data_IF_577138432905
#
_entry.id   IF_577138432905
#
_cell.length_a   1.000
_cell.length_b   1.000
_cell.length_c   1.000
_cell.angle_alpha   90.00
_cell.angle_beta   90.00
_cell.angle_gamma   90.00
#
_symmetry.space_group_name_H-M   'P 1'
#
loop_
_entity.id
_entity.type
_entity.pdbx_description
1 polymer ?
#
# COMPACT_ATOMS: atom_id res chain seq x y z
N UNK A 1 -23.93 -66.75 -55.10
CA UNK A 1 -22.74 -66.21 -56.08
C UNK A 1 -22.90 -65.36 -55.41
N UNK A 2 -21.60 -65.05 -55.17
CA UNK A 2 -20.86 -62.98 -54.80
C UNK A 2 -21.77 -62.71 -53.29
N UNK A 3 -21.21 -62.72 -52.11
CA UNK A 3 -19.52 -62.15 -51.58
C UNK A 3 -19.54 -60.89 -51.83
N UNK A 4 -20.21 -59.91 -51.13
CA UNK A 4 -19.33 -58.39 -50.67
C UNK A 4 -19.23 -57.98 -49.28
N UNK A 5 -18.12 -58.58 -48.71
CA UNK A 5 -17.50 -58.11 -47.81
C UNK A 5 -16.82 -56.88 -47.81
N UNK A 6 -18.10 -55.82 -47.26
CA UNK A 6 -17.84 -54.27 -47.09
C UNK A 6 -16.95 -54.26 -45.63
N UNK A 7 -15.96 -54.61 -45.59
CA UNK A 7 -15.04 -53.92 -43.79
C UNK A 7 -15.14 -52.63 -44.27
N UNK A 8 -15.60 -51.94 -43.36
CA UNK A 8 -15.93 -49.94 -42.96
C UNK A 8 -14.61 -49.68 -42.10
N UNK A 9 -13.53 -50.01 -42.11
CA UNK A 9 -12.36 -49.09 -41.32
C UNK A 9 -12.69 -47.95 -40.74
N UNK A 10 -13.12 -47.91 -39.55
CA UNK A 10 -13.51 -47.01 -38.44
C UNK A 10 -12.14 -46.32 -38.24
N UNK A 11 -11.69 -45.32 -39.17
CA UNK A 11 -10.22 -44.73 -38.26
C UNK A 11 -11.00 -43.41 -37.55
N UNK A 12 -10.73 -44.21 -36.18
CA UNK A 12 -11.06 -43.29 -35.06
C UNK A 12 -9.65 -42.70 -34.94
N UNK A 13 -9.29 -41.49 -35.21
CA UNK A 13 -8.70 -40.48 -34.92
C UNK A 13 -9.09 -40.11 -33.62
N UNK A 14 -7.99 -40.32 -32.81
CA UNK A 14 -7.96 -40.40 -31.46
C UNK A 14 -7.45 -38.67 -31.75
N UNK A 15 -8.40 -37.50 -31.79
CA UNK A 15 -7.94 -36.32 -31.56
C UNK A 15 -7.70 -35.87 -30.25
N UNK A 16 -6.45 -36.20 -29.52
CA UNK A 16 -5.89 -35.85 -28.43
C UNK A 16 -6.63 -34.41 -27.94
N UNK A 17 -7.93 -34.64 -27.17
CA UNK A 17 -8.07 -33.16 -26.79
C UNK A 17 -6.65 -33.02 -25.56
N UNK A 18 -5.85 -32.04 -25.74
CA UNK A 18 -5.16 -31.89 -24.93
C UNK A 18 -6.11 -30.46 -23.87
N UNK A 19 -6.55 -30.99 -22.44
CA UNK A 19 -7.04 -29.43 -22.15
C UNK A 19 -5.91 -28.70 -21.55
N UNK A 20 -5.91 -27.49 -22.65
CA UNK A 20 -5.24 -26.45 -21.99
C UNK A 20 -5.74 -25.66 -20.23
N UNK A 21 -4.93 -26.23 -19.70
CA UNK A 21 -5.24 -25.68 -18.28
C UNK A 21 -5.44 -24.08 -18.39
N UNK A 22 -6.53 -23.29 -18.11
CA UNK A 22 -6.40 -21.88 -18.06
C UNK A 22 -5.05 -21.62 -17.01
N UNK A 23 -4.01 -20.78 -17.96
CA UNK A 23 -2.86 -20.54 -17.12
C UNK A 23 -3.08 -19.23 -15.79
N UNK A 24 -3.51 -20.03 -14.93
CA UNK A 24 -3.81 -19.28 -14.01
C UNK A 24 -2.24 -18.48 -13.71
N UNK A 25 -2.09 -17.55 -13.65
CA UNK A 25 -0.64 -16.59 -13.41
C UNK A 25 -0.85 -16.83 -12.30
N UNK A 26 0.52 -17.67 -11.79
CA UNK A 26 0.96 -17.11 -9.88
C UNK A 26 2.33 -16.52 -9.90
N UNK A 27 2.64 -16.13 -8.60
CA UNK A 27 3.44 -15.39 -8.41
C UNK A 27 5.31 -15.61 -9.13
N UNK A 28 5.21 -16.95 -9.17
CA UNK A 28 6.07 -17.89 -9.78
C UNK A 28 6.70 -17.89 -10.91
N UNK A 29 5.24 -17.20 -11.98
CA UNK A 29 4.80 -16.77 -12.96
C UNK A 29 5.20 -15.52 -13.70
N UNK A 30 5.78 -14.96 -12.76
CA UNK A 30 6.48 -13.28 -13.48
C UNK A 30 7.52 -13.32 -13.58
N UNK A 31 7.52 -13.13 -14.69
CA UNK A 31 8.93 -11.97 -15.63
C UNK A 31 9.97 -11.51 -14.40
N UNK A 32 11.45 -11.32 -14.51
CA UNK A 32 12.25 -10.57 -13.77
C UNK A 32 12.06 -9.22 -13.60
N UNK A 33 10.94 -8.67 -14.73
CA UNK A 33 10.91 -7.11 -14.31
C UNK A 33 9.46 -6.80 -13.94
N UNK A 34 8.92 -7.81 -13.59
CA UNK A 34 7.72 -8.00 -12.83
C UNK A 34 7.50 -8.34 -11.72
N UNK A 35 6.08 -7.92 -10.97
CA UNK A 35 5.84 -8.18 -9.66
C UNK A 35 4.54 -8.83 -9.72
N UNK A 36 3.91 -9.64 -8.59
CA UNK A 36 2.92 -10.39 -8.41
C UNK A 36 1.94 -9.23 -7.91
N UNK A 37 0.58 -8.82 -8.51
CA UNK A 37 -0.30 -8.23 -7.20
C UNK A 37 -1.38 -8.77 -6.79
N UNK A 38 -1.51 -9.29 -5.63
CA UNK A 38 -2.43 -10.26 -5.34
C UNK A 38 -4.05 -9.69 -5.19
N UNK A 39 -4.10 -8.57 -5.37
CA UNK A 39 -5.23 -7.92 -5.18
C UNK A 39 -6.20 -7.96 -6.83
N UNK A 40 -4.86 -7.77 -8.10
CA UNK A 40 -5.98 -8.20 -9.03
C UNK A 40 -5.43 -9.71 -9.61
N UNK A 41 -4.49 -10.51 -8.88
CA UNK A 41 -4.23 -12.17 -9.30
C UNK A 41 -3.63 -11.95 -10.73
N UNK A 42 -2.39 -11.38 -11.20
CA UNK A 42 -1.67 -10.94 -11.92
C UNK A 42 -0.49 -10.31 -12.11
N UNK A 43 0.43 -10.63 -13.14
CA UNK A 43 1.52 -9.83 -12.90
C UNK A 43 1.66 -8.64 -13.61
N UNK A 44 2.27 -7.40 -13.12
CA UNK A 44 2.60 -6.37 -13.56
C UNK A 44 3.83 -6.04 -13.53
N UNK A 45 4.10 -5.25 -14.88
CA UNK A 45 5.66 -4.34 -14.94
C UNK A 45 5.82 -3.70 -14.03
N UNK A 46 7.31 -3.30 -13.64
CA UNK A 46 7.50 -2.67 -12.82
C UNK A 46 7.39 -0.97 -13.34
N UNK A 47 6.09 -0.55 -12.79
CA UNK A 47 5.53 0.54 -13.54
C UNK A 47 5.65 2.28 -12.80
N UNK A 48 5.96 3.17 -13.97
CA UNK A 48 5.35 4.42 -13.19
C UNK A 48 6.90 5.18 -14.07
N UNK A 49 6.75 6.55 -14.93
CA UNK A 49 7.95 7.19 -14.92
C UNK A 49 8.79 7.13 -13.06
N UNK A 50 10.07 7.43 -13.31
CA UNK A 50 11.10 7.88 -12.28
C UNK A 50 10.60 8.91 -11.60
N UNK A 51 9.93 9.97 -12.69
CA UNK A 51 9.54 11.07 -12.32
C UNK A 51 8.05 11.12 -12.17
N UNK A 52 6.60 10.29 -11.21
CA UNK A 52 5.56 10.27 -11.72
C UNK A 52 4.37 11.89 -11.98
N UNK A 53 3.88 11.78 -13.29
CA UNK A 53 2.86 13.45 -13.26
C UNK A 53 2.45 13.77 -12.37
N UNK A 54 2.74 14.82 -12.06
CA UNK A 54 1.50 15.42 -10.53
C UNK A 54 0.19 14.97 -11.03
N UNK A 55 -0.54 14.48 -10.43
CA UNK A 55 -2.21 14.36 -10.17
C UNK A 55 -3.05 15.02 -10.57
N UNK A 56 -4.23 15.14 -11.01
CA UNK A 56 -5.26 16.04 -11.52
C UNK A 56 -5.24 16.70 -9.79
N UNK A 57 -5.98 18.08 -9.72
CA UNK A 57 -6.47 18.71 -8.74
C UNK A 57 -7.26 17.74 -7.75
N UNK A 58 -7.20 17.95 -6.62
CA UNK A 58 -8.06 16.78 -5.89
C UNK A 58 -7.93 15.29 -6.01
N UNK A 59 -6.54 15.17 -6.94
CA UNK A 59 -6.48 12.96 -6.78
C UNK A 59 -4.53 13.89 -6.09
N UNK A 60 -4.08 15.01 -5.71
CA UNK A 60 -2.83 14.60 -5.63
C UNK A 60 -2.41 13.69 -4.42
N UNK A 61 -1.31 13.08 -4.56
CA UNK A 61 -0.78 12.05 -3.42
C UNK A 61 -0.61 13.49 -2.38
N UNK A 62 -0.39 13.34 -1.07
CA UNK A 62 0.24 13.87 0.02
C UNK A 62 1.56 14.30 -0.69
N UNK A 63 1.94 15.44 -0.87
CA UNK A 63 3.73 15.51 -1.22
C UNK A 63 4.30 15.11 0.46
N UNK A 64 3.70 15.50 1.43
CA UNK A 64 4.30 14.93 2.65
C UNK A 64 3.21 14.19 3.26
N UNK A 65 4.00 13.26 4.01
CA UNK A 65 3.23 11.77 4.75
C UNK A 65 2.33 12.22 5.45
N UNK A 66 1.09 13.17 5.58
CA UNK A 66 0.05 13.50 5.37
C UNK A 66 -1.12 12.42 5.46
N UNK A 67 -0.94 11.47 5.45
CA UNK A 67 -2.04 10.21 4.60
C UNK A 67 -2.96 9.64 6.08
N UNK A 68 -2.19 9.89 6.86
CA UNK A 68 -3.02 9.83 8.72
C UNK A 68 -2.51 10.51 9.69
N UNK A 69 -3.21 11.64 9.29
CA UNK A 69 -2.92 12.61 10.52
C UNK A 69 -3.27 12.58 11.74
N UNK A 70 -3.73 11.45 12.18
CA UNK A 70 -4.69 10.97 13.11
C UNK A 70 -3.42 10.40 14.42
N UNK A 71 -2.53 9.49 13.72
CA UNK A 71 -1.61 9.08 14.71
C UNK A 71 0.22 9.65 14.07
N UNK A 72 0.17 10.61 12.96
CA UNK A 72 1.39 11.25 12.75
C UNK A 72 1.92 11.96 13.42
N UNK A 73 3.20 11.94 13.99
CA UNK A 73 3.46 12.81 14.93
C UNK A 73 4.34 14.31 13.89
N UNK A 74 4.65 14.92 12.67
CA UNK A 74 4.61 15.83 12.33
C UNK A 74 3.58 16.05 11.54
N UNK A 75 2.69 15.89 11.41
CA UNK A 75 1.20 16.19 10.66
C UNK A 75 -0.43 15.55 11.56
N UNK A 76 0.43 15.85 12.99
CA UNK A 76 -0.44 15.77 14.03
C UNK A 76 -1.96 16.40 13.50
N UNK A 77 -3.19 16.12 13.47
CA UNK A 77 -4.43 16.72 13.54
C UNK A 77 -4.54 17.69 12.08
N UNK A 78 -3.23 17.71 11.30
CA UNK A 78 -3.47 18.14 9.79
C UNK A 78 -2.19 18.34 9.18
N UNK A 79 -2.25 18.64 8.04
CA UNK A 79 -0.80 18.82 7.40
C UNK A 79 0.35 19.91 7.43
N UNK A 80 0.95 19.78 8.22
CA UNK A 80 2.01 21.05 8.82
C UNK A 80 2.15 21.76 7.46
N UNK A 81 2.65 21.19 6.20
CA UNK A 81 2.75 21.63 5.09
C UNK A 81 1.88 22.94 4.86
N UNK A 82 0.43 22.38 4.98
CA UNK A 82 -1.17 23.72 4.59
C UNK A 82 -0.78 24.39 5.81
N UNK A 83 -0.38 24.54 6.47
CA UNK A 83 -0.76 25.18 8.15
C UNK A 83 -1.82 24.61 8.62
N UNK A 84 -1.84 23.66 8.44
CA UNK A 84 -3.01 22.79 9.18
C UNK A 84 -2.35 21.29 9.72
N UNK A 85 -3.14 21.85 11.44
CA UNK A 85 -2.11 21.04 12.70
C UNK A 85 -0.80 21.30 12.64
N UNK A 86 0.08 20.45 13.39
CA UNK A 86 1.52 20.63 14.33
C UNK A 86 2.06 19.09 14.35
N UNK A 87 3.62 19.71 14.28
CA UNK A 87 4.60 18.60 14.43
C UNK A 87 4.71 18.25 16.22
N UNK A 88 4.36 17.22 16.75
CA UNK A 88 4.22 17.29 18.18
C UNK A 88 5.99 17.05 18.44
N UNK A 89 6.73 16.96 17.97
CA UNK A 89 8.22 16.51 18.52
C UNK A 89 9.07 17.92 18.29
N UNK A 90 8.17 18.99 17.97
CA UNK A 90 8.86 20.47 18.20
C UNK A 90 8.14 20.93 19.80
N UNK A 91 7.37 20.43 20.50
CA UNK A 91 6.76 20.83 21.91
C UNK A 91 8.32 21.07 23.33
N UNK A 92 8.27 21.90 22.96
CA UNK A 92 9.75 22.20 23.74
C UNK A 92 9.91 21.66 25.23
N UNK A 93 11.19 21.11 25.49
CA UNK A 93 11.39 20.23 26.30
C UNK A 93 10.73 18.34 26.66
N UNK A 94 9.86 18.54 25.56
CA UNK A 94 9.80 17.14 25.96
C UNK A 94 10.63 16.07 25.27
N UNK A 95 10.36 14.99 25.85
CA UNK A 95 11.02 13.69 25.75
C UNK A 95 10.60 12.77 24.89
N UNK A 96 9.34 12.64 24.88
CA UNK A 96 8.51 11.56 24.47
C UNK A 96 7.05 11.79 24.50
N UNK A 97 6.46 12.01 23.21
CA UNK A 97 5.40 12.96 22.28
C UNK A 97 4.95 11.85 21.54
N UNK A 98 3.56 12.12 21.56
CA UNK A 98 2.53 11.35 20.68
C UNK A 98 1.76 11.82 19.54
N UNK A 99 0.81 11.63 18.68
CA UNK A 99 0.12 11.99 18.00
C UNK A 99 -1.29 10.90 18.34
N UNK A 100 -2.37 11.72 19.19
CA UNK A 100 -3.44 10.79 19.56
C UNK A 100 -4.84 11.40 18.95
N UNK A 101 -5.25 11.04 18.73
CA UNK A 101 -6.88 11.22 17.63
C UNK A 101 -6.64 12.72 17.18
N UNK A 102 -5.37 13.37 16.33
CA UNK A 102 -5.27 14.26 15.82
C UNK A 102 -4.74 15.36 17.15
N UNK A 103 -4.64 15.16 18.08
CA UNK A 103 -3.99 16.10 19.31
C UNK A 103 -2.94 15.24 19.16
N UNK A 104 -1.70 16.40 19.77
CA UNK A 104 -0.54 16.29 20.72
C UNK A 104 -0.87 15.86 21.79
N UNK A 105 0.11 14.27 22.54
CA UNK A 105 0.30 14.47 23.83
C UNK A 105 1.49 14.36 24.22
N UNK A 106 1.76 15.07 25.24
CA UNK A 106 3.16 14.86 25.94
C UNK A 106 3.26 13.75 26.80
N UNK A 107 3.70 12.42 26.63
CA UNK A 107 3.84 11.25 27.90
C UNK A 107 5.38 11.52 28.70
N UNK A 108 6.23 12.31 28.39
CA UNK A 108 7.17 12.22 29.19
C UNK A 108 7.75 13.84 29.13
N UNK A 109 8.20 14.07 29.75
CA UNK A 109 9.37 15.97 29.69
C UNK A 109 10.94 15.40 30.30
N UNK A 110 11.56 16.38 29.52
CA UNK A 110 12.88 16.22 29.48
C UNK A 110 13.30 17.07 31.29
N UNK A 111 14.28 16.34 31.61
CA UNK A 111 14.63 16.40 33.34
C UNK A 111 14.54 18.03 33.27
N UNK A 112 13.83 18.58 35.11
CA UNK A 112 13.65 19.70 35.39
C UNK A 112 12.41 19.93 35.15
N UNK A 113 11.43 19.08 34.51
CA UNK A 113 10.26 19.99 34.00
C UNK A 113 9.45 18.70 34.54
N UNK A 114 8.24 18.58 34.08
CA UNK A 114 6.45 18.39 34.14
C UNK A 114 5.79 18.12 33.57
N UNK A 115 5.35 17.30 32.86
CA UNK A 115 4.17 17.06 31.60
C UNK A 115 2.51 18.26 32.51
N UNK A 116 2.13 19.29 31.84
CA UNK A 116 0.83 20.24 31.84
C UNK A 116 -0.05 18.96 32.48
N UNK A 117 -1.25 19.76 32.94
CA UNK A 117 -2.47 19.03 33.27
C UNK A 117 -3.20 18.33 32.30
N UNK A 118 -3.26 19.73 31.18
CA UNK A 118 -3.82 19.09 30.05
C UNK A 118 -2.81 17.85 29.35
N UNK A 119 -1.41 17.60 29.36
CA UNK A 119 -1.04 16.48 28.80
C UNK A 119 -0.16 17.33 27.03
N UNK A 120 -0.13 18.98 27.05
CA UNK A 120 0.10 19.19 26.00
C UNK A 120 1.45 19.78 25.80
N UNK A 121 2.07 20.09 26.69
CA UNK A 121 3.17 20.57 27.11
C UNK A 121 4.18 20.70 28.46
N UNK A 122 5.38 20.63 28.12
CA UNK A 122 6.19 20.45 29.69
C UNK A 122 6.70 21.74 30.54
N UNK A 123 5.81 22.12 31.29
CA UNK A 123 6.24 23.08 32.14
C UNK A 123 7.60 22.67 33.48
N UNK A 124 8.02 23.69 33.48
CA UNK A 124 9.32 23.76 34.94
C UNK A 124 8.70 23.25 35.93
N UNK A 125 9.44 22.49 36.77
CA UNK A 125 9.55 22.31 37.98
C UNK A 125 9.99 23.49 38.90
#
# INVERSE_FOLDING_TARGET
>A
MKSFTSIIVFSAALVGFAAAKPAVETRESCKGNQFWFPQLGCCLDHGGPQSPPTPPRSRDCPKDNCADTYEDLHNCGGCTSLGQGQDCTAISHSWNVGCNAGACQVYTCSPGYEASFDGKTCIKL
#
